data_IF_086740943660
#
_entry.id   IF_086740943660
#
_cell.length_a   1.000
_cell.length_b   1.000
_cell.length_c   1.000
_cell.angle_alpha   90.00
_cell.angle_beta   90.00
_cell.angle_gamma   90.00
#
_symmetry.space_group_name_H-M   'P 1'
#
loop_
_entity.id
_entity.type
_entity.pdbx_description
1 polymer ?
#
# COMPACT_ATOMS: atom_id res chain seq x y z
N UNK A 1 -12.41 28.84 -6.09
CA UNK A 1 -13.27 30.14 -6.85
C UNK A 1 -12.63 30.75 -7.51
N UNK A 2 -12.83 30.84 -9.01
CA UNK A 2 -12.51 31.49 -10.40
C UNK A 2 -13.58 32.69 -10.61
N UNK A 3 -12.59 33.32 -10.95
CA UNK A 3 -13.42 34.58 -11.93
C UNK A 3 -13.66 34.47 -13.37
N UNK A 4 -14.31 34.87 -13.48
CA UNK A 4 -14.48 35.00 -15.30
C UNK A 4 -13.35 35.21 -15.93
N UNK A 5 -12.28 35.98 -15.55
CA UNK A 5 -11.25 35.87 -16.40
C UNK A 5 -10.10 34.87 -16.46
N UNK A 6 -10.65 33.63 -15.52
CA UNK A 6 -9.78 32.57 -15.06
C UNK A 6 -8.84 32.15 -14.12
N UNK A 7 -8.65 33.78 -13.41
CA UNK A 7 -7.83 34.03 -12.57
C UNK A 7 -8.27 33.27 -11.17
N UNK A 8 -7.59 32.67 -10.84
CA UNK A 8 -7.54 32.08 -9.61
C UNK A 8 -8.04 33.21 -7.77
N UNK A 9 -8.92 32.92 -7.19
CA UNK A 9 -9.25 34.20 -5.97
C UNK A 9 -9.69 33.50 -5.10
N UNK A 10 -9.99 32.54 -4.52
CA UNK A 10 -10.05 31.13 -3.40
C UNK A 10 -9.85 30.52 -3.42
N UNK A 11 -9.78 29.62 -2.28
CA UNK A 11 -9.66 28.10 -2.38
C UNK A 11 -10.94 28.07 -0.79
N UNK A 12 -12.05 27.22 -1.18
CA UNK A 12 -12.86 27.40 -0.18
C UNK A 12 -13.19 26.11 -0.18
N UNK A 13 -13.43 25.53 1.00
CA UNK A 13 -13.61 24.09 1.42
C UNK A 13 -12.30 23.07 1.49
N UNK A 14 -11.50 23.53 2.41
CA UNK A 14 -10.09 22.83 2.74
C UNK A 14 -10.32 21.54 3.63
N UNK A 15 -11.24 21.29 4.16
CA UNK A 15 -11.63 20.89 5.58
C UNK A 15 -11.18 18.94 4.76
N UNK A 16 -10.92 18.61 3.51
CA UNK A 16 -10.88 17.69 3.13
C UNK A 16 -9.43 17.68 2.60
N UNK A 17 -8.63 18.83 2.72
CA UNK A 17 -6.76 18.75 2.47
C UNK A 17 -6.17 18.27 3.69
N UNK A 18 -5.34 16.96 3.09
CA UNK A 18 -4.44 16.57 3.91
C UNK A 18 -3.35 17.53 3.61
N UNK A 19 -2.49 17.83 4.37
CA UNK A 19 -1.27 17.90 4.72
C UNK A 19 -0.28 17.14 5.25
N UNK A 20 0.22 16.46 4.05
CA UNK A 20 1.27 15.39 4.21
C UNK A 20 2.44 15.71 3.12
N UNK A 21 3.42 14.93 3.48
CA UNK A 21 4.79 15.48 3.05
C UNK A 21 4.63 14.72 1.85
N UNK A 22 5.37 15.28 0.87
CA UNK A 22 5.13 14.94 -0.83
C UNK A 22 5.26 13.27 -1.31
N UNK A 23 6.25 12.48 -0.25
CA UNK A 23 6.00 11.36 -1.07
C UNK A 23 5.31 10.66 0.02
N UNK A 24 4.56 10.93 1.22
CA UNK A 24 3.12 10.49 1.23
C UNK A 24 1.68 10.52 0.13
N UNK A 25 2.00 11.77 -0.01
CA UNK A 25 1.16 12.45 -0.89
C UNK A 25 0.84 11.82 -2.30
N UNK A 26 2.72 10.77 -2.57
CA UNK A 26 3.02 9.97 -3.70
C UNK A 26 3.02 8.75 -2.83
N UNK A 27 2.05 8.28 -2.60
CA UNK A 27 1.54 6.87 -2.57
C UNK A 27 0.31 6.41 -3.47
N UNK A 28 -0.13 5.20 -3.16
CA UNK A 28 -1.30 4.74 -3.85
C UNK A 28 -2.53 5.47 -3.13
N UNK A 29 -3.44 5.67 -3.60
CA UNK A 29 -4.89 5.70 -2.71
C UNK A 29 -5.62 4.53 -1.62
N UNK A 30 -5.70 5.39 -0.36
CA UNK A 30 -5.66 4.24 0.36
C UNK A 30 -6.98 3.19 0.25
N UNK A 31 -7.24 2.91 -0.63
CA UNK A 31 -8.36 1.58 -0.84
C UNK A 31 -7.59 0.65 -1.39
N UNK A 32 -6.54 1.49 -2.40
CA UNK A 32 -5.06 0.11 -2.80
C UNK A 32 -3.94 -0.15 -1.42
N UNK A 33 -4.11 0.19 -0.33
CA UNK A 33 -3.26 -0.43 1.02
C UNK A 33 -3.97 -1.38 0.80
N UNK A 34 -3.16 -2.64 0.66
CA UNK A 34 -3.16 -3.78 1.56
C UNK A 34 -1.88 -4.78 1.25
N UNK A 35 -1.29 -5.84 1.64
CA UNK A 35 -0.38 -6.63 1.55
C UNK A 35 -0.88 -7.28 -0.23
N UNK A 36 0.51 -7.27 -0.88
CA UNK A 36 0.66 -8.08 -2.44
C UNK A 36 0.40 -9.16 -2.57
N UNK A 37 -0.60 -9.36 -3.27
CA UNK A 37 -0.86 -10.86 -3.42
C UNK A 37 -0.36 -11.53 -5.21
N UNK A 38 -0.06 -11.64 -5.69
CA UNK A 38 0.39 -11.99 -6.70
C UNK A 38 -0.67 -13.28 -7.98
N UNK A 39 -0.64 -14.68 -6.42
CA UNK A 39 -0.98 -15.82 -7.28
C UNK A 39 -3.17 -15.53 -6.57
N UNK A 40 -3.68 -15.69 -7.21
CA UNK A 40 -5.31 -16.33 -7.11
C UNK A 40 -4.91 -17.42 -5.63
N UNK A 41 -6.22 -16.87 -4.69
CA UNK A 41 -5.66 -18.28 -3.35
C UNK A 41 -6.60 -19.91 -3.77
N UNK A 42 -6.12 -20.75 -3.94
CA UNK A 42 -7.14 -21.95 -3.88
C UNK A 42 -7.84 -22.11 -2.80
N UNK A 43 -8.91 -21.99 -3.62
CA UNK A 43 -10.11 -22.07 -2.36
C UNK A 43 -10.25 -23.47 -1.37
N UNK A 44 -9.20 -24.63 -2.08
CA UNK A 44 -9.52 -25.89 -1.75
C UNK A 44 -8.81 -25.95 -0.44
N UNK A 45 -6.75 -24.87 -0.36
CA UNK A 45 -6.30 -24.78 0.69
C UNK A 45 -7.37 -24.26 2.03
N UNK A 46 -8.25 -24.08 2.11
CA UNK A 46 -8.52 -23.05 3.13
C UNK A 46 -9.50 -24.41 3.90
N UNK A 47 -9.96 -23.80 4.91
CA UNK A 47 -10.56 -24.95 6.13
C UNK A 47 -12.05 -24.25 6.15
N UNK A 48 -12.83 -25.15 5.60
CA UNK A 48 -14.29 -24.89 5.46
C UNK A 48 -14.91 -24.67 7.05
N UNK A 49 -15.96 -23.47 7.11
CA UNK A 49 -16.62 -23.32 8.39
C UNK A 49 -18.13 -24.60 8.06
N UNK A 50 -18.74 -24.47 9.41
CA UNK A 50 -19.59 -25.76 8.91
C UNK A 50 -20.62 -25.85 8.39
N UNK A 51 -20.68 -24.53 7.97
CA UNK A 51 -21.88 -24.31 5.83
C UNK A 51 -21.02 -24.69 5.29
N UNK A 52 -19.52 -25.45 4.96
CA UNK A 52 -18.86 -25.64 3.82
C UNK A 52 -18.06 -24.71 3.05
N UNK A 53 -18.80 -23.17 3.56
CA UNK A 53 -17.76 -22.33 3.01
C UNK A 53 -16.41 -21.71 3.81
N UNK A 54 -15.29 -21.38 2.54
CA UNK A 54 -14.00 -21.32 3.52
C UNK A 54 -14.40 -20.39 4.51
N UNK A 55 -13.16 -20.46 5.39
CA UNK A 55 -12.93 -19.47 6.24
C UNK A 55 -12.64 -17.68 6.38
N UNK A 56 -12.84 -17.19 6.91
CA UNK A 56 -12.55 -15.71 6.48
C UNK A 56 -11.25 -15.38 5.75
N UNK A 57 -9.99 -15.94 6.56
CA UNK A 57 -8.89 -15.77 5.53
C UNK A 57 -8.74 -15.80 4.25
N UNK A 58 -9.66 -16.98 3.53
CA UNK A 58 -10.13 -17.59 2.26
C UNK A 58 -10.12 -16.07 1.81
N UNK A 59 -11.51 -15.49 2.18
CA UNK A 59 -11.59 -13.86 1.70
C UNK A 59 -10.80 -12.68 2.27
N UNK A 60 -10.17 -12.70 3.07
CA UNK A 60 -9.10 -11.77 2.92
C UNK A 60 -8.04 -11.75 1.92
N UNK A 61 -7.64 -13.25 1.62
CA UNK A 61 -6.39 -13.23 0.99
C UNK A 61 -7.13 -12.96 -0.79
N UNK A 62 -8.40 -13.52 -1.24
CA UNK A 62 -9.01 -13.14 -1.95
C UNK A 62 -8.82 -11.49 -2.19
N UNK A 63 -9.38 -10.65 -1.30
CA UNK A 63 -9.05 -9.54 -1.65
C UNK A 63 -7.52 -8.82 -1.94
N UNK A 64 -7.05 -9.27 -0.74
CA UNK A 64 -5.86 -8.78 -1.25
C UNK A 64 -5.11 -8.87 -2.91
N UNK A 65 -5.41 -10.15 -3.27
CA UNK A 65 -5.22 -10.52 -5.06
C UNK A 65 -6.12 -9.38 -5.66
N UNK A 66 -7.27 -9.39 -5.69
CA UNK A 66 -8.23 -8.25 -6.36
C UNK A 66 -7.20 -7.03 -6.40
N UNK A 67 -6.82 -6.64 -5.02
CA UNK A 67 -6.52 -4.83 -4.65
C UNK A 67 -5.19 -4.94 -5.50
N UNK A 68 -4.29 -6.48 -5.91
CA UNK A 68 -2.93 -6.50 -6.73
C UNK A 68 -3.19 -6.27 -7.67
N UNK A 69 -4.26 -6.70 -9.01
CA UNK A 69 -4.72 -6.20 -10.50
C UNK A 69 -4.66 -5.06 -10.49
N UNK A 70 -5.06 -3.86 -10.05
CA UNK A 70 -5.67 -2.51 -10.20
C UNK A 70 -4.79 -2.12 -9.83
N UNK A 71 -3.27 -2.18 -8.75
CA UNK A 71 -2.04 -1.41 -8.56
C UNK A 71 -1.47 -1.35 -9.52
N UNK A 72 -0.97 -2.15 -10.43
CA UNK A 72 -0.24 -2.18 -11.74
C UNK A 72 -0.71 -1.12 -12.93
N UNK A 73 -2.40 -1.13 -13.28
CA UNK A 73 -2.71 -0.50 -14.07
C UNK A 73 -2.72 0.78 -13.66
N UNK A 74 -3.07 1.07 -11.95
CA UNK A 74 -2.75 2.70 -11.23
C UNK A 74 -1.43 3.17 -11.98
N UNK A 75 -0.23 2.56 -11.35
CA UNK A 75 1.26 2.66 -12.05
C UNK A 75 1.53 3.02 -12.87
N UNK A 76 1.06 2.25 -13.90
CA UNK A 76 0.77 2.50 -15.48
C UNK A 76 0.13 4.07 -15.89
N UNK A 77 -1.09 4.05 -15.30
CA UNK A 77 -1.64 5.37 -15.69
C UNK A 77 -0.76 6.88 -15.07
N UNK A 78 -0.21 6.91 -13.65
CA UNK A 78 0.41 7.86 -12.87
C UNK A 78 1.72 7.77 -14.22
N UNK A 79 2.66 7.11 -14.65
CA UNK A 79 3.63 6.92 -15.57
C UNK A 79 3.38 7.39 -16.54
N UNK A 80 2.50 7.88 -17.13
CA UNK A 80 1.84 8.25 -18.45
C UNK A 80 1.25 9.68 -17.89
N UNK A 81 0.56 9.98 -16.92
CA UNK A 81 -0.05 11.38 -16.14
C UNK A 81 0.42 12.15 -15.72
N UNK A 82 1.77 11.73 -14.64
CA UNK A 82 2.35 12.85 -13.77
C UNK A 82 3.95 11.88 -13.47
N UNK A 83 4.74 11.80 -14.36
CA UNK A 83 6.04 11.29 -14.16
C UNK A 83 6.54 11.90 -12.90
N UNK A 84 6.94 12.87 -12.87
CA UNK A 84 7.44 13.35 -11.47
C UNK A 84 6.50 12.36 -10.10
N UNK A 85 5.09 12.49 -10.39
CA UNK A 85 4.89 11.85 -9.32
C UNK A 85 5.33 10.27 -9.06
N UNK A 86 5.91 9.48 -10.16
CA UNK A 86 6.63 7.88 -10.08
C UNK A 86 7.75 8.24 -9.38
N UNK A 87 8.90 9.49 -9.67
CA UNK A 87 9.87 9.89 -9.40
C UNK A 87 10.04 9.74 -8.26
N UNK A 88 9.05 10.47 -7.39
CA UNK A 88 8.80 10.45 -5.98
C UNK A 88 7.94 9.64 -5.33
N UNK A 89 7.62 8.44 -5.91
CA UNK A 89 7.08 7.09 -5.87
C UNK A 89 8.27 5.97 -5.60
N UNK A 90 8.71 6.20 -6.54
CA UNK A 90 10.38 5.33 -6.25
C UNK A 90 11.19 5.72 -5.48
N UNK A 91 11.27 6.70 -4.99
CA UNK A 91 13.10 7.24 -4.65
C UNK A 91 12.05 7.08 -2.87
N UNK A 92 10.94 7.13 -2.19
CA UNK A 92 10.03 7.54 -1.69
C UNK A 92 10.00 5.76 -1.19
N UNK A 93 10.44 4.66 -1.46
CA UNK A 93 10.37 3.81 -1.31
C UNK A 93 10.60 3.07 -0.12
N UNK A 94 11.68 3.44 0.83
CA UNK A 94 12.12 3.41 2.08
C UNK A 94 11.67 4.21 3.18
N UNK A 95 11.27 5.43 2.98
CA UNK A 95 10.09 6.51 3.58
C UNK A 95 8.62 5.62 3.47
N UNK A 96 8.08 4.90 2.88
CA UNK A 96 6.83 4.29 2.75
C UNK A 96 6.41 3.08 3.81
N UNK A 97 7.74 2.28 3.40
CA UNK A 97 8.16 0.97 3.97
C UNK A 97 8.22 1.72 5.77
N UNK A 98 9.08 3.06 5.84
CA UNK A 98 9.22 2.57 7.21
C UNK A 98 7.68 3.44 8.06
N UNK A 99 7.16 4.67 7.42
CA UNK A 99 5.83 4.74 7.88
C UNK A 99 5.20 3.09 8.13
N UNK A 100 4.91 2.63 7.50
CA UNK A 100 4.30 1.08 7.35
C UNK A 100 4.68 0.57 8.74
N UNK A 101 5.84 0.16 8.56
CA UNK A 101 6.32 -0.33 10.16
C UNK A 101 5.92 0.36 11.15
N UNK A 102 6.35 1.94 11.53
CA UNK A 102 6.04 2.56 11.86
C UNK A 102 4.45 2.70 12.68
N UNK A 103 3.63 2.15 11.66
CA UNK A 103 1.83 2.53 12.11
C UNK A 103 1.47 0.92 12.34
N UNK A 104 2.44 -0.18 12.36
CA UNK A 104 2.16 -1.46 12.60
C UNK A 104 2.77 -2.10 13.90
N UNK A 105 3.48 -1.03 14.33
CA UNK A 105 4.67 -1.18 15.60
C UNK A 105 4.23 -2.01 16.59
N UNK A 106 3.02 -1.55 16.88
CA UNK A 106 1.99 -2.63 17.67
C UNK A 106 1.18 -3.94 17.10
N UNK A 107 1.25 -4.13 16.37
CA UNK A 107 0.46 -5.38 15.74
C UNK A 107 1.33 -6.47 15.94
N UNK A 108 1.62 -7.62 16.76
CA UNK A 108 1.67 -8.53 17.37
C UNK A 108 2.05 -9.94 15.85
N UNK A 109 1.31 -9.87 14.62
CA UNK A 109 1.49 -10.54 13.62
C UNK A 109 2.45 -10.08 12.78
N UNK A 110 3.03 -8.75 12.48
CA UNK A 110 3.70 -7.76 12.17
C UNK A 110 5.11 -7.75 12.23
N UNK A 111 5.09 -7.73 13.93
CA UNK A 111 5.81 -7.69 15.15
C UNK A 111 7.47 -8.42 14.86
N UNK A 112 7.08 -9.80 14.24
CA UNK A 112 8.45 -10.52 13.90
C UNK A 112 8.81 -9.55 12.56
N UNK A 113 8.34 -9.27 11.31
CA UNK A 113 8.65 -9.33 10.09
C UNK A 113 9.24 -7.82 10.07
N UNK A 114 8.66 -6.79 10.78
CA UNK A 114 9.15 -5.64 11.21
C UNK A 114 10.87 -5.92 11.95
N UNK A 115 10.80 -6.82 12.76
CA UNK A 115 12.06 -7.05 13.67
C UNK A 115 13.42 -7.71 12.66
N UNK A 116 12.68 -8.27 11.90
CA UNK A 116 13.87 -9.04 10.94
C UNK A 116 14.08 -8.03 9.89
N UNK A 117 13.44 -7.20 9.56
CA UNK A 117 13.74 -5.76 9.26
C UNK A 117 14.89 -4.78 9.57
N UNK A 118 14.55 -4.61 10.73
CA UNK A 118 15.30 -3.34 11.47
C UNK A 118 16.97 -4.13 11.13
N UNK A 119 16.93 -5.54 11.65
CA UNK A 119 17.53 -6.63 11.91
C UNK A 119 18.74 -6.86 10.75
N UNK A 120 18.07 -6.60 9.84
CA UNK A 120 18.70 -6.37 8.07
C UNK A 120 19.59 -5.25 7.85
N UNK A 121 18.43 -4.01 8.12
CA UNK A 121 19.02 -2.80 7.68
C UNK A 121 20.42 -2.83 8.75
N UNK A 122 20.52 -2.98 9.72
CA UNK A 122 21.45 -2.67 10.90
C UNK A 122 22.65 -3.86 10.41
N UNK A 123 22.35 -4.75 9.64
CA UNK A 123 23.81 -5.94 9.08
C UNK A 123 24.07 -4.98 7.72
N UNK A 124 23.74 -4.32 7.19
CA UNK A 124 23.56 -3.54 6.41
C UNK A 124 23.30 -3.80 4.89
N UNK A 125 22.47 -4.61 5.40
CA UNK A 125 21.29 -5.60 3.85
C UNK A 125 20.62 -4.34 3.09
N UNK A 126 19.64 -5.04 2.37
CA UNK A 126 18.68 -4.32 1.32
C UNK A 126 17.34 -4.93 1.87
N UNK A 127 16.91 -4.39 2.77
CA UNK A 127 15.13 -5.42 2.93
C UNK A 127 14.73 -5.13 1.59
N UNK A 128 13.65 -6.26 1.70
CA UNK A 128 12.37 -6.41 0.84
C UNK A 128 11.68 -5.51 1.53
N UNK A 129 10.36 -4.96 1.09
CA UNK A 129 9.32 -3.76 1.62
C UNK A 129 8.69 -4.71 2.50
N UNK A 130 8.03 -4.39 3.88
CA UNK A 130 6.96 -5.12 4.20
C UNK A 130 5.43 -5.65 3.86
N UNK A 131 5.46 -4.38 2.96
CA UNK A 131 4.02 -4.69 1.77
C UNK A 131 4.42 -6.17 0.99
N UNK A 132 5.77 -6.16 1.03
CA UNK A 132 5.84 -7.36 -0.57
C UNK A 132 6.63 -8.43 0.24
N UNK A 133 6.83 -8.54 1.32
CA UNK A 133 7.37 -9.50 2.13
C UNK A 133 6.76 -10.98 2.19
N UNK A 134 4.92 -10.57 2.19
CA UNK A 134 4.20 -11.59 2.53
C UNK A 134 3.51 -12.45 1.10
N UNK A 135 4.64 -12.99 0.71
CA UNK A 135 4.74 -14.05 -0.34
C UNK A 135 5.17 -15.20 0.26
N UNK A 136 5.29 -15.73 1.51
CA UNK A 136 5.77 -17.15 1.66
C UNK A 136 4.69 -17.13 2.89
N UNK A 137 3.13 -18.03 2.18
CA UNK A 137 3.17 -19.58 2.85
C UNK A 137 1.65 -19.79 2.31
#
# INVERSE_FOLDING_TARGET
MVESSGTLTGVVDWECVTWVPLWKACDYPTFLHDRTRKMKPDRVKYQCKGSGEPNDLYSEHRMEYELTLPRDEFLDAMRHLQPQWMEIFEESRLQRDFDYAVNNCDNEFLARDIRNRVDTIAGGGIPLGLRDRLQAD
#
